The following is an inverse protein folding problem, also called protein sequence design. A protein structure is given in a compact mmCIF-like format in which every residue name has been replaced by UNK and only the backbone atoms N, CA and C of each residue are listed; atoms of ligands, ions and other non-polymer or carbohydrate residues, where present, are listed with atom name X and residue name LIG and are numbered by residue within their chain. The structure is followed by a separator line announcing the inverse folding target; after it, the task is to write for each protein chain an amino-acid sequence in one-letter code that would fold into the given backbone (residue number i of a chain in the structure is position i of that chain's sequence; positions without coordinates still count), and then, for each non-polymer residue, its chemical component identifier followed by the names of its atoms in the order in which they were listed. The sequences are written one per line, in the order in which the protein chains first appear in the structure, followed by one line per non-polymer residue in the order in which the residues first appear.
data_IF_656343263122
#
_entry.id   IF_656343263122
#
_cell.length_a   1.000
_cell.length_b   1.000
_cell.length_c   1.000
_cell.angle_alpha   90.00
_cell.angle_beta   90.00
_cell.angle_gamma   90.00
#
_symmetry.space_group_name_H-M   'P 1'
#
loop_
_entity.id
_entity.type
_entity.pdbx_description
1 polymer ?
#
# COMPACT_ATOMS: atom_id res chain seq x y z
N UNK A 1 -13.58 7.10 -6.01
CA UNK A 1 -12.79 8.48 -6.06
C UNK A 1 -11.16 7.88 -7.07
N UNK A 2 -11.49 8.57 -8.27
CA UNK A 2 -9.83 8.18 -9.17
C UNK A 2 -9.84 9.37 -9.42
N UNK A 3 -9.87 10.44 -8.64
CA UNK A 3 -9.34 11.36 -9.57
C UNK A 3 -8.01 11.52 -9.09
N UNK A 4 -6.68 11.73 -9.67
CA UNK A 4 -5.40 11.79 -9.35
C UNK A 4 -5.02 13.20 -8.86
N UNK A 5 -4.34 13.11 -7.83
CA UNK A 5 -3.73 14.51 -7.61
C UNK A 5 -2.91 15.14 -7.86
N UNK A 6 -2.29 15.53 -8.02
CA UNK A 6 -0.66 16.08 -8.89
C UNK A 6 0.22 15.83 -7.80
N UNK A 7 1.47 14.70 -7.34
CA UNK A 7 2.52 15.06 -6.42
C UNK A 7 3.58 15.05 -7.40
N UNK A 8 4.65 15.40 -6.52
CA UNK A 8 6.28 15.84 -6.75
C UNK A 8 6.19 15.66 -8.49
N UNK A 9 7.29 14.94 -8.71
CA UNK A 9 8.21 15.36 -10.45
C UNK A 9 7.31 13.74 -11.41
N UNK A 10 7.39 13.37 -12.07
CA UNK A 10 7.06 12.25 -12.98
C UNK A 10 8.20 11.26 -12.75
N UNK A 11 8.29 10.38 -12.37
CA UNK A 11 9.51 9.05 -11.99
C UNK A 11 9.17 7.82 -13.55
N UNK A 12 10.51 7.74 -14.08
CA UNK A 12 10.74 7.00 -15.27
C UNK A 12 11.69 5.33 -15.66
N UNK A 13 12.02 4.89 -16.11
CA UNK A 13 12.59 3.61 -16.20
C UNK A 13 14.22 3.96 -15.21
N UNK A 14 14.69 2.78 -14.46
CA UNK A 14 15.61 3.16 -14.18
C UNK A 14 15.45 3.97 -12.29
N UNK A 15 14.66 4.54 -12.45
CA UNK A 15 14.20 5.20 -11.00
C UNK A 15 14.01 4.34 -10.11
N UNK A 16 14.39 4.31 -8.50
CA UNK A 16 13.69 3.45 -7.63
C UNK A 16 13.00 4.58 -6.59
N UNK A 17 11.77 4.18 -6.81
CA UNK A 17 10.61 4.64 -5.88
C UNK A 17 10.76 3.93 -4.17
N UNK A 18 10.21 4.94 -3.34
CA UNK A 18 10.90 4.76 -1.72
C UNK A 18 9.03 5.24 -1.25
N UNK A 19 9.04 4.69 -0.67
CA UNK A 19 7.40 4.78 0.36
C UNK A 19 7.83 4.22 1.71
N UNK A 20 7.24 5.68 2.58
CA UNK A 20 7.11 5.47 3.83
C UNK A 20 5.79 5.39 4.45
N UNK A 21 5.25 4.56 5.12
CA UNK A 21 4.34 4.74 5.91
C UNK A 21 4.64 4.52 7.37
N UNK A 22 3.75 5.56 7.87
CA UNK A 22 4.03 5.23 9.09
C UNK A 22 2.48 5.53 10.00
N UNK A 23 1.97 4.53 10.45
CA UNK A 23 0.74 4.38 11.55
C UNK A 23 1.07 4.53 13.00
N UNK A 24 0.66 5.59 13.48
CA UNK A 24 0.41 5.54 14.85
C UNK A 24 0.25 4.90 15.86
N UNK A 25 0.18 4.16 16.88
CA UNK A 25 -0.46 3.54 17.70
C UNK A 25 -2.18 4.50 17.80
N UNK A 26 -2.74 3.07 16.98
CA UNK A 26 -4.22 3.39 17.17
C UNK A 26 -5.15 2.66 15.87
N UNK A 27 -6.48 3.17 15.92
CA UNK A 27 -7.28 2.44 15.65
C UNK A 27 -7.49 1.37 15.55
N UNK A 28 -8.75 0.78 15.52
CA UNK A 28 -9.57 -0.33 15.60
C UNK A 28 -8.62 -1.25 14.76
N UNK A 29 -7.93 -2.95 15.71
CA UNK A 29 -7.61 -3.81 14.76
C UNK A 29 -8.65 -4.96 14.60
N UNK A 30 -8.90 -5.09 13.41
CA UNK A 30 -10.33 -5.83 12.86
C UNK A 30 -9.77 -7.77 13.34
N UNK A 31 -10.51 -7.69 14.72
CA UNK A 31 -10.25 -9.26 15.01
C UNK A 31 -11.01 -10.53 13.91
N UNK A 32 -10.13 -10.91 13.34
CA UNK A 32 -10.50 -11.85 12.19
C UNK A 32 -11.05 -13.12 13.50
N UNK A 33 -12.51 -13.24 12.89
CA UNK A 33 -13.39 -14.08 13.71
C UNK A 33 -13.30 -14.78 12.79
N UNK A 34 -13.05 -16.17 12.27
CA UNK A 34 -12.43 -17.24 11.70
C UNK A 34 -13.41 -18.29 12.71
N UNK A 35 -14.77 -18.45 11.90
CA UNK A 35 -15.39 -19.74 12.66
C UNK A 35 -15.80 -21.00 11.26
N UNK A 36 -14.94 -21.78 11.74
CA UNK A 36 -14.68 -23.01 10.85
C UNK A 36 -16.48 -23.60 11.22
N UNK A 37 -16.66 -23.64 9.76
CA UNK A 37 -18.42 -23.93 9.73
C UNK A 37 -17.63 -25.22 8.53
N UNK A 38 -18.53 -26.42 9.68
CA UNK A 38 -18.92 -27.93 8.54
C UNK A 38 -19.95 -28.11 7.63
N UNK A 39 -20.03 -27.63 6.14
CA UNK A 39 -21.03 -28.07 5.27
C UNK A 39 -20.18 -29.66 4.32
N UNK A 40 -21.14 -30.94 4.78
CA UNK A 40 -20.72 -32.06 4.80
C UNK A 40 -19.45 -32.49 5.34
N UNK A 41 -18.85 -33.15 4.63
CA UNK A 41 -17.28 -33.32 5.17
C UNK A 41 -16.03 -32.67 4.70
N UNK A 42 -16.51 -31.35 4.56
CA UNK A 42 -15.59 -29.84 3.82
C UNK A 42 -15.50 -29.19 5.02
N UNK A 43 -14.45 -28.70 5.15
CA UNK A 43 -14.45 -27.07 6.37
C UNK A 43 -14.68 -26.01 5.45
N UNK A 44 -15.15 -25.29 5.53
CA UNK A 44 -15.73 -23.71 5.43
C UNK A 44 -14.89 -22.82 6.11
N UNK A 45 -14.98 -21.53 5.73
CA UNK A 45 -14.48 -20.66 6.79
C UNK A 45 -15.94 -19.24 6.25
N UNK A 46 -16.70 -19.33 7.97
CA UNK A 46 -17.53 -18.25 7.90
C UNK A 46 -17.17 -17.10 7.05
N UNK A 47 -17.93 -16.02 6.96
CA UNK A 47 -18.10 -14.34 5.86
C UNK A 47 -18.11 -14.17 7.23
N UNK A 48 -17.07 -13.48 7.99
CA UNK A 48 -16.49 -12.12 8.81
C UNK A 48 -17.88 -11.16 8.31
N UNK A 49 -18.11 -10.38 9.33
CA UNK A 49 -19.52 -9.73 9.56
C UNK A 49 -18.51 -8.59 8.69
N UNK A 50 -19.67 -7.74 7.76
CA UNK A 50 -19.32 -6.73 7.42
C UNK A 50 -18.15 -5.19 8.14
N UNK A 51 -16.96 -5.29 7.64
CA UNK A 51 -16.73 -4.33 8.47
C UNK A 51 -17.04 -2.44 8.65
N UNK A 52 -16.97 -1.91 10.11
CA UNK A 52 -17.28 -0.62 10.32
C UNK A 52 -16.10 0.12 9.35
N UNK A 53 -16.99 0.91 8.41
CA UNK A 53 -16.30 1.63 7.58
C UNK A 53 -14.83 2.46 8.70
N UNK A 54 -13.80 2.14 7.76
CA UNK A 54 -12.30 2.92 8.44
C UNK A 54 -12.54 4.06 8.47
N UNK A 55 -12.22 4.70 9.68
CA UNK A 55 -12.21 6.14 9.80
C UNK A 55 -10.41 6.37 9.34
N UNK A 56 -10.25 7.48 9.48
CA UNK A 56 -8.91 8.62 9.80
C UNK A 56 -7.88 8.17 10.79
N UNK A 57 -7.40 8.00 11.19
CA UNK A 57 -6.32 7.80 11.72
C UNK A 57 -5.07 8.89 12.12
N UNK A 58 -5.75 9.37 12.95
CA UNK A 58 -4.72 11.23 12.83
C UNK A 58 -3.40 10.90 13.34
N UNK A 59 -2.33 11.71 12.61
CA UNK A 59 -1.41 12.04 12.77
C UNK A 59 -0.40 10.96 11.82
N UNK A 60 -1.14 9.85 11.35
CA UNK A 60 -0.41 8.73 9.90
C UNK A 60 -0.32 9.70 8.90
N UNK A 61 0.49 8.95 7.99
CA UNK A 61 0.81 9.50 6.97
C UNK A 61 1.48 8.29 5.65
N UNK A 62 1.51 8.56 4.21
CA UNK A 62 2.25 7.90 3.45
C UNK A 62 3.11 8.96 2.70
N UNK A 63 4.68 8.93 2.48
CA UNK A 63 5.71 9.95 1.50
C UNK A 63 6.31 8.83 0.82
N UNK A 64 6.18 9.40 -0.28
CA UNK A 64 6.46 8.94 -1.79
C UNK A 64 8.05 9.71 -1.79
N UNK A 65 8.86 8.91 -2.28
CA UNK A 65 9.81 9.23 -2.11
C UNK A 65 10.18 8.84 -4.23
N UNK A 66 11.46 9.60 -4.57
CA UNK A 66 12.12 9.31 -6.01
C UNK A 66 13.55 9.01 -5.98
N UNK A 67 14.70 8.52 -6.29
CA UNK A 67 15.89 8.08 -5.83
C UNK A 67 15.99 9.46 -4.85
N UNK A 68 15.72 8.75 -3.63
CA UNK A 68 15.54 9.36 -2.27
C UNK A 68 15.11 10.52 -1.87
N UNK A 69 15.16 11.52 -2.70
CA UNK A 69 14.35 12.71 -2.99
C UNK A 69 12.61 12.59 -2.54
N UNK A 70 12.61 13.28 -1.88
CA UNK A 70 10.91 13.38 -1.29
C UNK A 70 9.91 13.82 -2.33
N UNK A 71 8.96 13.55 -2.44
CA UNK A 71 7.85 13.52 -3.86
C UNK A 71 6.53 14.83 -3.40
N UNK A 72 6.04 14.27 -1.80
CA UNK A 72 4.85 14.51 -1.18
C UNK A 72 4.39 13.32 -0.20
N UNK A 73 3.99 13.94 0.52
CA UNK A 73 3.21 13.33 1.70
C UNK A 73 1.59 13.25 1.91
N UNK A 74 1.10 12.50 2.08
CA UNK A 74 -1.05 12.76 2.64
C UNK A 74 -0.65 12.07 4.12
N UNK A 75 -1.61 12.72 4.84
CA UNK A 75 -1.87 12.62 5.97
C UNK A 75 -3.28 12.22 6.76
N UNK A 76 -3.56 11.88 7.33
CA UNK A 76 -4.41 11.32 7.98
C UNK A 76 -5.11 9.95 7.30
N UNK A 77 -4.42 9.25 6.91
CA UNK A 77 -4.92 7.88 6.43
C UNK A 77 -5.82 7.33 7.05
N UNK A 78 -6.63 6.19 6.38
CA UNK A 78 -7.80 5.62 7.00
C UNK A 78 -6.93 4.58 7.75
N UNK A 79 -7.86 4.03 9.05
CA UNK A 79 -6.84 3.19 9.83
C UNK A 79 -7.03 1.37 9.07
N UNK A 80 -6.48 0.56 9.47
CA UNK A 80 -6.47 -0.51 9.06
C UNK A 80 -5.19 -1.42 8.66
N UNK A 81 -5.00 -2.69 7.78
CA UNK A 81 -4.27 -3.01 7.21
C UNK A 81 -3.62 -2.56 6.06
N UNK A 82 -1.95 -2.09 5.90
CA UNK A 82 -1.82 -2.14 4.82
C UNK A 82 -1.07 -2.88 3.91
N UNK A 83 -1.01 -3.35 2.70
CA UNK A 83 -0.07 -4.10 2.18
C UNK A 83 0.64 -3.25 1.06
N UNK A 84 1.90 -3.18 0.84
CA UNK A 84 2.57 -2.92 -0.41
C UNK A 84 1.97 -3.58 -1.64
N UNK A 85 1.49 -3.12 -2.96
CA UNK A 85 0.51 -2.83 -4.00
C UNK A 85 1.50 -2.41 -5.17
N UNK A 86 1.36 -3.31 -6.53
CA UNK A 86 1.95 -2.76 -7.59
C UNK A 86 0.85 -3.04 -8.47
N UNK A 87 0.78 -2.07 -9.56
CA UNK A 87 -0.66 -2.18 -10.50
C UNK A 87 0.42 -2.17 -11.74
N UNK A 88 1.48 -2.33 -12.57
CA UNK A 88 2.16 -2.26 -13.35
C UNK A 88 1.23 -2.08 -15.03
N UNK A 89 1.20 -1.51 -15.80
CA UNK A 89 0.57 -0.89 -17.24
C UNK A 89 1.51 -1.35 -18.52
N UNK A 90 1.32 -2.40 -18.99
CA UNK A 90 2.25 -2.34 -20.24
C UNK A 90 1.34 -1.54 -21.54
N UNK A 91 2.04 -0.65 -22.06
CA UNK A 91 1.02 0.38 -23.00
C UNK A 91 0.90 -0.70 -24.57
N UNK A 92 0.03 -0.54 -24.95
CA UNK A 92 -0.43 -1.44 -26.08
C UNK A 92 0.47 -1.19 -27.16
N UNK A 93 1.06 -2.15 -28.12
CA UNK A 93 2.15 -1.75 -28.96
C UNK A 93 4.01 -2.17 -28.37
N UNK A 94 3.75 -1.70 -26.75
CA UNK A 94 5.38 -1.76 -26.27
C UNK A 94 5.93 -3.24 -26.29
N UNK A 95 7.08 -3.38 -26.78
CA UNK A 95 7.54 -4.77 -27.13
C UNK A 95 7.57 -5.67 -25.95
N UNK A 96 8.38 -4.99 -24.79
CA UNK A 96 8.88 -5.50 -23.42
C UNK A 96 8.13 -4.82 -23.01
N UNK A 97 7.48 -6.13 -22.07
CA UNK A 97 6.63 -5.98 -20.48
C UNK A 97 7.22 -4.82 -19.76
N UNK A 98 6.24 -3.66 -19.27
CA UNK A 98 7.13 -3.20 -17.18
C UNK A 98 7.32 -4.11 -16.82
N UNK A 99 8.58 -4.04 -16.12
CA UNK A 99 8.85 -4.80 -14.89
C UNK A 99 9.48 -3.88 -13.89
N UNK A 100 8.69 -4.34 -12.51
CA UNK A 100 8.79 -3.37 -11.49
C UNK A 100 9.52 -4.59 -10.65
N UNK A 101 10.14 -4.25 -9.87
CA UNK A 101 10.92 -5.01 -8.36
C UNK A 101 10.89 -4.57 -7.08
N UNK A 102 10.28 -5.31 -5.76
CA UNK A 102 9.83 -4.73 -4.86
C UNK A 102 11.13 -5.33 -3.76
N UNK A 103 11.68 -4.41 -3.08
CA UNK A 103 13.02 -4.47 -2.36
C UNK A 103 12.48 -4.28 -0.48
N UNK A 104 11.96 -5.50 -0.23
CA UNK A 104 11.65 -5.42 1.33
C UNK A 104 12.91 -5.98 2.27
N UNK A 105 14.29 -5.74 2.22
CA UNK A 105 15.09 -5.85 3.04
C UNK A 105 15.64 -4.30 3.66
N UNK A 106 16.50 -4.51 4.74
CA UNK A 106 16.92 -3.45 5.30
C UNK A 106 17.75 -2.42 4.91
N UNK A 107 18.15 -2.97 3.21
CA UNK A 107 19.24 -2.31 2.37
C UNK A 107 18.71 -1.91 1.98
N UNK A 108 18.33 -0.32 1.87
CA UNK A 108 18.28 0.50 0.72
C UNK A 108 19.20 0.92 -0.20
N UNK A 109 18.51 1.38 -1.42
CA UNK A 109 19.68 1.64 -2.80
C UNK A 109 19.86 3.20 -2.32
N UNK A 110 18.47 4.39 -2.00
CA UNK A 110 18.44 5.35 -1.52
C UNK A 110 18.01 5.62 -0.26
N UNK A 111 18.83 5.92 0.83
CA UNK A 111 18.25 6.42 1.90
C UNK A 111 17.13 7.63 1.86
N UNK A 112 16.12 7.90 2.63
CA UNK A 112 14.92 9.32 2.51
C UNK A 112 16.11 10.28 2.86
N UNK A 113 15.95 11.11 1.65
CA UNK A 113 16.89 12.67 2.18
C UNK A 113 15.62 13.65 2.59
N UNK A 114 15.39 13.82 3.82
CA UNK A 114 14.80 15.07 4.43
C UNK A 114 14.75 14.95 6.29
#
# INVERSE_FOLDING_TARGET
NSRPQPMGTPFGEGDVVGIHLFLPPGGQPRLRQREAVFWGKKVFWMEEPLAEEPRQLDGSFIAFYVNGAKQGEVHDILEGTYHPCLSPFTLPGQREPVVVRCNFSSELHFQPQG
#
